data_IF_819654907712
#
_entry.id   IF_819654907712
#
_cell.length_a   1.000
_cell.length_b   1.000
_cell.length_c   1.000
_cell.angle_alpha   90.00
_cell.angle_beta   90.00
_cell.angle_gamma   90.00
#
_symmetry.space_group_name_H-M   'P 1'
#
loop_
_entity.id
_entity.type
_entity.pdbx_description
1 polymer ?
#
# COMPACT_ATOMS: atom_id res chain seq x y z
N UNK A 1 2.46 -23.10 13.68
CA UNK A 1 1.42 -21.93 13.09
C UNK A 1 1.61 -22.33 12.16
N UNK A 2 0.62 -23.04 10.86
CA UNK A 2 0.42 -23.80 9.31
C UNK A 2 0.97 -22.54 8.57
N UNK A 3 2.00 -23.31 7.85
CA UNK A 3 2.89 -22.85 6.88
C UNK A 3 1.34 -22.24 5.71
N UNK A 4 0.19 -21.29 5.84
CA UNK A 4 -0.53 -21.10 4.57
C UNK A 4 0.18 -19.94 4.19
N UNK A 5 0.32 -20.33 2.78
CA UNK A 5 0.99 -19.46 1.83
C UNK A 5 -0.02 -18.20 1.76
N UNK A 6 0.10 -16.97 1.70
CA UNK A 6 -0.80 -16.42 1.47
C UNK A 6 -0.89 -16.16 0.33
N UNK A 7 -2.05 -16.06 -0.12
CA UNK A 7 -2.82 -15.94 -0.99
C UNK A 7 -3.40 -14.89 -1.81
N UNK A 8 -3.58 -13.70 -2.57
CA UNK A 8 -4.89 -12.41 -2.52
C UNK A 8 -5.02 -12.78 -3.81
N UNK A 9 -6.72 -13.21 -3.64
CA UNK A 9 -7.33 -13.12 -5.50
C UNK A 9 -6.43 -14.06 -6.04
N UNK A 10 -5.58 -15.00 -5.97
CA UNK A 10 -5.29 -16.31 -6.49
C UNK A 10 -3.46 -15.72 -6.74
N UNK A 11 -3.18 -14.88 -6.19
CA UNK A 11 -2.27 -14.31 -6.88
C UNK A 11 -0.81 -14.23 -5.04
N UNK A 12 0.35 -14.68 -5.22
CA UNK A 12 1.55 -15.01 -3.94
C UNK A 12 1.92 -13.39 -3.57
N UNK A 13 2.18 -13.18 -2.57
CA UNK A 13 3.03 -12.08 -1.92
C UNK A 13 4.09 -11.72 -2.90
N UNK A 14 4.98 -12.63 -3.22
CA UNK A 14 5.76 -12.18 -4.55
C UNK A 14 5.37 -11.81 -5.89
N UNK A 15 4.38 -12.34 -6.23
CA UNK A 15 3.49 -11.75 -7.21
C UNK A 15 2.91 -10.72 -7.13
N UNK A 16 2.85 -10.06 -6.05
CA UNK A 16 1.89 -8.51 -6.04
C UNK A 16 2.85 -7.88 -5.86
N UNK A 17 4.30 -8.00 -5.60
CA UNK A 17 5.05 -6.88 -4.55
C UNK A 17 6.35 -6.62 -6.63
N UNK A 18 6.11 -7.49 -7.54
CA UNK A 18 6.57 -7.55 -8.87
C UNK A 18 5.51 -6.57 -9.84
N UNK A 19 3.93 -6.79 -9.52
CA UNK A 19 3.11 -5.92 -10.36
C UNK A 19 3.05 -4.46 -10.18
N UNK A 20 2.47 -3.83 -11.35
CA UNK A 20 2.41 -1.96 -11.27
C UNK A 20 0.86 -1.91 -10.92
N UNK A 21 1.14 -0.68 -10.34
CA UNK A 21 -0.13 -0.37 -9.81
C UNK A 21 -1.28 -0.18 -10.43
N UNK A 22 -1.55 0.03 -11.74
CA UNK A 22 -2.24 -0.45 -12.34
C UNK A 22 -3.05 -1.64 -12.88
N UNK A 23 -2.14 -2.96 -12.68
CA UNK A 23 -2.20 -4.33 -12.94
C UNK A 23 -2.89 -4.26 -11.57
N UNK A 24 -2.81 -4.14 -10.26
CA UNK A 24 -2.85 -4.37 -9.02
C UNK A 24 -4.38 -3.65 -8.88
N UNK A 25 -4.37 -2.55 -9.69
CA UNK A 25 -6.48 -1.62 -9.45
C UNK A 25 -7.15 -2.85 -9.61
N UNK A 26 -6.74 -3.61 -10.66
CA UNK A 26 -7.55 -4.76 -11.56
C UNK A 26 -8.45 -5.66 -10.45
N UNK A 27 -7.39 -5.71 -9.46
CA UNK A 27 -7.57 -6.89 -8.54
C UNK A 27 -8.06 -6.01 -7.08
N UNK A 28 -8.54 -4.82 -7.06
CA UNK A 28 -9.30 -3.89 -6.04
C UNK A 28 -10.46 -3.97 -5.91
N UNK A 29 -10.70 -3.89 -5.05
CA UNK A 29 -12.57 -3.34 -5.27
C UNK A 29 -12.84 -2.50 -5.60
N UNK A 30 -14.31 -1.76 -6.27
CA UNK A 30 -14.76 -0.53 -7.18
C UNK A 30 -13.73 1.07 -6.44
N UNK A 31 -13.81 1.09 -4.68
CA UNK A 31 -13.71 2.02 -4.32
C UNK A 31 -11.81 1.99 -4.90
N UNK A 32 -11.13 0.92 -4.23
CA UNK A 32 -9.56 0.89 -4.29
C UNK A 32 -9.23 1.34 -5.86
N UNK A 33 -9.87 0.54 -6.81
CA UNK A 33 -9.72 0.71 -8.39
C UNK A 33 -9.63 2.29 -8.39
N UNK A 34 -10.70 3.15 -8.21
CA UNK A 34 -11.46 4.39 -8.28
C UNK A 34 -10.06 5.59 -8.07
N UNK A 35 -9.48 5.40 -6.93
CA UNK A 35 -8.35 6.26 -6.27
C UNK A 35 -7.29 5.87 -7.02
N UNK A 36 -7.03 4.81 -8.01
CA UNK A 36 -6.02 4.60 -8.38
C UNK A 36 -5.99 5.51 -9.47
N UNK A 37 -6.75 4.96 -10.35
CA UNK A 37 -7.49 5.30 -11.53
C UNK A 37 -7.21 7.40 -11.73
N UNK A 38 -7.70 7.60 -10.45
CA UNK A 38 -7.86 9.23 -10.76
C UNK A 38 -6.66 9.50 -10.41
N UNK A 39 -5.80 8.91 -9.49
CA UNK A 39 -4.27 9.13 -9.59
C UNK A 39 -4.34 9.16 -7.50
N UNK A 40 -2.51 9.00 -7.26
CA UNK A 40 -2.90 9.54 -5.71
C UNK A 40 -1.93 11.11 -5.99
N UNK A 41 -2.53 11.31 -4.91
CA UNK A 41 -1.69 12.83 -3.92
C UNK A 41 -0.32 12.44 -4.14
N UNK A 42 -0.12 13.95 -4.84
CA UNK A 42 1.17 14.42 -4.23
C UNK A 42 2.11 13.83 -3.00
N UNK A 43 1.51 14.07 -1.74
CA UNK A 43 1.91 13.58 -0.40
C UNK A 43 1.67 11.89 -0.19
N UNK A 44 1.09 11.35 -1.10
CA UNK A 44 1.00 9.97 -0.92
C UNK A 44 2.00 9.43 -1.91
N UNK A 45 2.58 10.05 -2.90
CA UNK A 45 3.72 9.78 -3.90
C UNK A 45 4.81 10.06 -2.85
N UNK A 46 4.65 11.28 -2.16
CA UNK A 46 6.16 11.25 -1.28
C UNK A 46 6.69 10.10 -0.01
N UNK A 47 5.06 10.01 0.10
CA UNK A 47 5.32 8.74 1.20
C UNK A 47 5.91 7.34 0.88
N UNK A 48 5.17 7.50 -0.35
CA UNK A 48 6.08 6.11 -1.21
C UNK A 48 7.45 5.96 -1.45
N UNK A 49 7.75 6.93 -1.97
CA UNK A 49 9.49 7.28 -1.94
C UNK A 49 10.03 7.39 -0.22
N UNK A 50 9.79 7.84 0.65
CA UNK A 50 10.01 7.77 1.91
C UNK A 50 10.14 6.66 2.07
N UNK A 51 9.28 5.66 2.76
CA UNK A 51 8.81 3.72 2.74
C UNK A 51 10.05 3.41 1.70
N UNK A 52 10.45 3.64 0.61
CA UNK A 52 11.52 3.25 -0.45
C UNK A 52 12.46 3.29 0.54
N UNK A 53 13.07 4.70 1.54
CA UNK A 53 14.21 4.59 1.96
C UNK A 53 14.48 4.53 3.26
N UNK A 54 13.18 3.98 4.01
CA UNK A 54 12.78 4.44 5.61
C UNK A 54 12.57 3.26 5.79
N UNK A 55 12.63 2.16 7.01
CA UNK A 55 11.59 1.09 7.58
C UNK A 55 10.28 2.12 8.40
N UNK A 56 10.70 3.11 8.82
CA UNK A 56 9.57 3.69 9.55
C UNK A 56 9.30 5.25 8.98
N UNK A 57 7.78 5.16 8.72
CA UNK A 57 6.91 6.49 8.42
C UNK A 57 6.09 6.61 8.85
N UNK A 58 6.42 8.09 9.07
CA UNK A 58 4.77 8.75 9.90
C UNK A 58 4.26 9.44 8.65
N UNK A 59 2.82 9.35 8.58
CA UNK A 59 1.79 9.73 7.98
C UNK A 59 0.52 10.19 8.61
N UNK A 60 0.11 11.28 8.06
CA UNK A 60 -1.27 12.27 8.14
C UNK A 60 -2.12 11.48 7.03
N UNK A 61 -1.72 11.11 6.09
CA UNK A 61 -2.78 10.71 4.93
C UNK A 61 -3.11 9.22 4.96
N UNK A 62 -4.29 9.04 5.98
CA UNK A 62 -5.07 8.02 6.53
C UNK A 62 -6.26 7.85 5.99
N UNK A 63 -6.13 7.99 4.18
CA UNK A 63 -6.88 7.57 3.11
C UNK A 63 -5.98 6.84 2.25
N UNK A 64 -5.52 6.97 2.34
CA UNK A 64 -4.03 6.33 1.60
C UNK A 64 -4.28 4.43 1.64
N UNK A 65 -4.63 3.96 0.18
CA UNK A 65 -4.71 2.59 -0.29
C UNK A 65 -3.36 1.91 0.05
N UNK A 66 -3.12 0.74 1.48
CA UNK A 66 -2.18 -0.26 1.25
C UNK A 66 -1.72 -0.59 0.29
N UNK A 67 -0.36 -0.43 -0.70
CA UNK A 67 0.09 -1.06 -1.87
C UNK A 67 0.64 -2.23 -1.71
N UNK A 68 0.83 -3.37 -2.69
CA UNK A 68 2.06 -4.52 -1.81
C UNK A 68 3.07 -3.68 -1.44
N UNK A 69 3.98 -2.69 -2.03
CA UNK A 69 5.21 -2.20 -1.92
C UNK A 69 5.43 -1.91 -0.19
N UNK A 70 4.12 -1.80 0.49
CA UNK A 70 4.10 -1.04 1.97
C UNK A 70 4.72 -2.05 2.51
N UNK A 71 4.51 -3.78 2.15
CA UNK A 71 4.61 -4.63 2.95
C UNK A 71 5.97 -4.84 3.31
N UNK A 72 6.08 -5.25 4.92
CA UNK A 72 6.93 -4.78 5.72
C UNK A 72 7.57 -3.80 6.13
N UNK A 73 6.81 -2.67 6.02
CA UNK A 73 7.75 -1.32 6.25
C UNK A 73 6.49 -0.86 7.47
N UNK A 74 6.73 -0.05 8.57
CA UNK A 74 6.19 0.38 9.33
C UNK A 74 5.54 1.78 9.39
N UNK A 75 3.88 1.68 9.07
CA UNK A 75 3.76 2.94 8.64
C UNK A 75 2.86 3.79 10.54
N UNK A 76 3.54 4.88 10.78
CA UNK A 76 2.87 5.09 11.91
C UNK A 76 1.57 6.23 11.69
N UNK A 77 0.73 6.43 11.99
CA UNK A 77 -0.72 6.87 11.23
C UNK A 77 -1.19 7.73 12.11
N UNK A 78 -1.22 9.20 12.14
CA UNK A 78 -2.02 10.08 12.91
C UNK A 78 -3.01 9.73 13.32
N UNK A 79 -3.62 9.63 14.18
CA UNK A 79 -5.30 10.06 14.58
C UNK A 79 -5.40 11.30 14.87
N UNK A 80 -4.88 12.12 14.89
CA UNK A 80 -4.98 13.70 15.49
C UNK A 80 -4.41 13.90 17.27
N UNK A 81 -3.60 12.53 17.70
CA UNK A 81 -2.80 13.38 18.67
C UNK A 81 -1.83 12.76 18.52
N UNK A 82 -1.79 11.59 18.28
CA UNK A 82 -0.70 10.55 18.10
C UNK A 82 -0.51 10.02 16.57
N UNK A 83 1.09 9.77 16.63
CA UNK A 83 1.13 8.87 15.30
C UNK A 83 1.30 7.47 15.89
#
# INVERSE_FOLDING_TARGET
MSDEEFTFRGKTMDELKQMNLNQFSELLDARGRRKIQRGLRDNEKKMLKDLEEKDRVKTHERDMIVVPKMVGNTVEVYNGQRF
#
